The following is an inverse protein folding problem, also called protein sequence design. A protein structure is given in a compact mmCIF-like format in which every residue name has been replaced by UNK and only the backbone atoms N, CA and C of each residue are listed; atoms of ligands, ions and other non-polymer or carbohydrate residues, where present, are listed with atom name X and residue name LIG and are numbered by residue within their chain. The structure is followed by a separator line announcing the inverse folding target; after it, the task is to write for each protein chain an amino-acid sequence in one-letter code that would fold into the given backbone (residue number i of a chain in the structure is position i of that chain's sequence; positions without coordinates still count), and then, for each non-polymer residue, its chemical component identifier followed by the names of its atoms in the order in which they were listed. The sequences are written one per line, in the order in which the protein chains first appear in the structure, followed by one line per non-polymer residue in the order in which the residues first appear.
data_IF_592045555606
#
_entry.id   IF_592045555606
#
_cell.length_a   1.000
_cell.length_b   1.000
_cell.length_c   1.000
_cell.angle_alpha   90.00
_cell.angle_beta   90.00
_cell.angle_gamma   90.00
#
_symmetry.space_group_name_H-M   'P 1'
#
loop_
_entity.id
_entity.type
_entity.pdbx_description
1 polymer ?
#
# COMPACT_ATOMS: atom_id res chain seq x y z
N UNK A 1 26.01 -34.78 -10.09
CA UNK A 1 26.97 -35.97 -9.57
C UNK A 1 25.96 -36.78 -8.32
N UNK A 2 25.23 -35.97 -7.37
CA UNK A 2 24.46 -36.37 -6.44
C UNK A 2 23.06 -37.43 -7.05
N UNK A 3 22.34 -36.46 -8.22
CA UNK A 3 21.78 -37.07 -8.82
C UNK A 3 22.03 -38.44 -9.64
N UNK A 4 22.73 -38.65 -9.91
CA UNK A 4 23.21 -39.97 -10.64
C UNK A 4 23.31 -41.14 -9.44
N UNK A 5 24.21 -40.57 -8.28
CA UNK A 5 24.51 -41.86 -7.25
C UNK A 5 23.00 -42.30 -6.53
N UNK A 6 21.85 -41.17 -6.40
CA UNK A 6 20.46 -41.31 -6.50
C UNK A 6 19.89 -42.37 -7.06
N UNK A 7 19.34 -41.96 -8.42
CA UNK A 7 19.29 -43.40 -9.47
C UNK A 7 20.08 -44.20 -9.84
N UNK A 8 21.17 -44.25 -9.44
CA UNK A 8 22.02 -45.74 -9.67
C UNK A 8 22.60 -46.66 -8.48
N UNK A 9 22.42 -45.61 -7.18
CA UNK A 9 22.75 -46.88 -6.17
C UNK A 9 21.79 -46.75 -4.93
N UNK A 10 20.52 -46.09 -5.32
CA UNK A 10 19.07 -46.35 -4.48
C UNK A 10 18.54 -47.37 -4.04
N UNK A 11 18.78 -48.07 -5.24
CA UNK A 11 18.01 -49.45 -4.94
C UNK A 11 18.56 -50.68 -4.12
N UNK A 12 20.48 -50.56 -4.22
CA UNK A 12 21.50 -51.47 -3.86
C UNK A 12 21.96 -51.19 -1.96
N UNK A 13 21.23 -49.63 -1.87
CA UNK A 13 21.99 -49.66 -0.15
C UNK A 13 21.02 -48.87 0.18
N UNK A 14 19.99 -49.07 1.08
CA UNK A 14 18.45 -48.09 1.31
C UNK A 14 19.70 -46.63 2.31
N UNK A 15 20.89 -47.06 3.24
CA UNK A 15 21.16 -46.07 4.08
C UNK A 15 21.86 -45.20 3.66
N UNK A 16 22.30 -45.47 1.96
CA UNK A 16 23.15 -44.50 1.77
C UNK A 16 22.38 -43.70 0.70
N UNK A 17 21.32 -43.86 0.41
CA UNK A 17 20.06 -43.40 -0.09
C UNK A 17 19.29 -42.25 0.54
N UNK A 18 19.10 -42.77 1.76
CA UNK A 18 18.40 -41.99 3.09
C UNK A 18 19.49 -40.55 3.59
N UNK A 19 21.00 -40.70 3.44
CA UNK A 19 22.11 -40.26 3.70
C UNK A 19 22.50 -39.02 2.06
N UNK A 20 22.39 -39.37 1.23
CA UNK A 20 22.26 -38.44 0.13
C UNK A 20 21.32 -37.91 -0.43
N UNK A 21 19.53 -38.12 0.02
CA UNK A 21 18.75 -37.51 -0.05
C UNK A 21 18.53 -36.19 0.87
N UNK A 22 18.98 -36.83 1.83
CA UNK A 22 18.96 -35.47 3.01
C UNK A 22 20.88 -34.11 2.69
N UNK A 23 21.48 -34.71 2.16
CA UNK A 23 22.54 -34.05 1.21
C UNK A 23 21.78 -33.16 -0.22
N UNK A 24 21.15 -33.75 -0.24
CA UNK A 24 20.78 -33.36 -1.69
C UNK A 24 19.18 -32.06 -1.61
N UNK A 25 18.77 -32.12 -0.65
CA UNK A 25 17.78 -31.45 0.01
C UNK A 25 18.08 -30.65 0.21
N UNK A 26 19.06 -30.64 1.56
CA UNK A 26 19.62 -29.44 2.40
C UNK A 26 20.63 -28.68 1.17
N UNK A 27 21.21 -29.27 0.65
CA UNK A 27 21.85 -28.04 -0.88
C UNK A 27 20.98 -27.41 -1.97
N UNK A 28 19.92 -28.03 -2.06
CA UNK A 28 18.88 -27.47 -2.57
C UNK A 28 18.39 -26.22 -2.30
N UNK A 29 18.22 -26.87 -0.80
CA UNK A 29 17.80 -24.92 -0.03
C UNK A 29 18.35 -24.08 0.04
N UNK A 30 20.03 -24.65 0.38
CA UNK A 30 21.39 -23.42 0.58
C UNK A 30 21.24 -22.60 -0.95
N UNK A 31 21.16 -23.40 -1.77
CA UNK A 31 21.48 -22.57 -3.40
C UNK A 31 20.03 -22.27 -3.85
N UNK A 32 19.16 -22.43 -3.22
CA UNK A 32 17.76 -21.65 -3.42
C UNK A 32 17.73 -20.29 -2.88
N UNK A 33 18.30 -20.72 -1.86
CA UNK A 33 18.16 -19.28 -0.32
C UNK A 33 18.93 -18.11 -1.14
N UNK A 34 20.43 -18.69 -1.58
CA UNK A 34 21.85 -17.87 -1.76
C UNK A 34 21.32 -17.31 -3.33
N UNK A 35 20.73 -17.78 -4.05
CA UNK A 35 20.27 -17.72 -5.56
C UNK A 35 18.90 -16.76 -5.28
N UNK A 36 18.08 -16.99 -4.59
CA UNK A 36 17.02 -15.70 -4.36
C UNK A 36 17.63 -14.69 -3.79
N UNK A 37 18.56 -14.82 -3.03
CA UNK A 37 18.59 -13.52 -2.32
C UNK A 37 20.07 -12.60 -3.04
N UNK A 38 20.97 -13.43 -4.35
CA UNK A 38 21.75 -12.58 -5.29
C UNK A 38 20.97 -11.80 -6.39
N UNK A 39 19.53 -13.10 -6.70
CA UNK A 39 18.68 -12.03 -7.75
C UNK A 39 17.97 -11.26 -7.00
N UNK A 40 17.64 -11.21 -5.94
CA UNK A 40 16.76 -10.38 -5.31
C UNK A 40 17.49 -8.91 -4.61
N UNK A 41 18.69 -8.96 -4.42
CA UNK A 41 19.98 -8.39 -4.09
C UNK A 41 20.51 -7.79 -5.77
N UNK A 42 20.66 -8.65 -6.67
CA UNK A 42 21.16 -7.63 -7.43
C UNK A 42 20.27 -7.43 -8.64
N UNK A 43 18.95 -7.44 -8.31
CA UNK A 43 17.73 -6.12 -8.86
C UNK A 43 17.81 -5.04 -8.59
N UNK A 44 18.28 -4.62 -7.00
CA UNK A 44 18.03 -3.21 -6.27
C UNK A 44 18.63 -2.16 -7.23
N UNK A 45 19.58 -2.29 -7.64
CA UNK A 45 20.46 -1.29 -8.54
C UNK A 45 19.56 -1.06 -9.65
N UNK A 46 19.11 -1.51 -10.51
CA UNK A 46 18.33 -1.41 -11.56
C UNK A 46 16.64 -1.11 -11.57
N UNK A 47 16.19 -0.96 -10.46
CA UNK A 47 14.80 -0.90 -10.20
C UNK A 47 14.50 0.63 -9.43
N UNK A 48 15.52 1.17 -8.85
CA UNK A 48 15.78 2.56 -7.66
C UNK A 48 15.21 2.03 -6.41
N UNK A 49 15.91 2.99 -5.19
CA UNK A 49 15.39 2.55 -4.06
C UNK A 49 13.89 1.70 -3.12
N UNK A 50 13.06 2.25 -3.96
CA UNK A 50 11.63 1.77 -3.58
C UNK A 50 11.13 0.89 -4.04
N UNK A 51 11.76 -0.01 -5.36
CA UNK A 51 11.22 -1.00 -5.99
C UNK A 51 10.75 -2.33 -4.59
N UNK A 52 11.85 -2.24 -4.10
CA UNK A 52 11.71 -3.70 -3.39
C UNK A 52 11.11 -3.37 -2.24
N UNK A 53 10.89 -2.63 -1.76
CA UNK A 53 10.13 -2.18 -0.47
C UNK A 53 8.77 -2.47 -1.02
N UNK A 54 8.78 -2.13 -2.43
CA UNK A 54 6.90 -1.70 -3.06
C UNK A 54 6.61 -2.80 -2.95
N UNK A 55 7.05 -4.03 -3.49
CA UNK A 55 6.93 -5.47 -4.48
C UNK A 55 7.55 -6.57 -3.88
N UNK A 56 8.53 -6.18 -2.84
CA UNK A 56 9.12 -6.98 -2.03
C UNK A 56 8.91 -7.47 -0.72
N UNK A 57 8.50 -6.32 0.32
CA UNK A 57 8.17 -5.94 1.38
C UNK A 57 6.88 -6.63 1.97
N UNK A 58 7.41 -7.85 2.90
CA UNK A 58 5.65 -8.60 3.06
C UNK A 58 5.05 -7.54 3.87
N UNK A 59 5.46 -6.65 4.10
CA UNK A 59 4.89 -5.49 5.46
C UNK A 59 4.02 -4.33 4.35
N UNK A 60 4.63 -4.26 2.93
CA UNK A 60 3.95 -3.28 2.38
C UNK A 60 2.79 -3.89 1.68
N UNK A 61 2.81 -5.18 1.25
CA UNK A 61 2.29 -6.25 0.33
C UNK A 61 1.07 -6.06 1.98
N UNK A 62 1.01 -5.85 2.95
CA UNK A 62 0.21 -6.09 3.75
C UNK A 62 -0.59 -4.55 3.94
N UNK A 63 0.41 -3.67 4.05
CA UNK A 63 -0.85 -2.44 4.39
C UNK A 63 -1.63 -2.29 3.07
N UNK A 64 -0.64 -2.43 1.74
CA UNK A 64 -1.79 -2.32 0.57
C UNK A 64 -2.55 -3.06 0.72
N UNK A 65 -2.89 -4.66 1.08
CA UNK A 65 -3.99 -4.96 1.16
C UNK A 65 -5.35 -4.16 1.86
N UNK A 66 -4.58 -4.06 3.28
CA UNK A 66 -5.57 -3.64 4.38
C UNK A 66 -6.42 -1.86 3.89
N UNK A 67 -5.43 -1.23 3.20
CA UNK A 67 -5.95 0.07 2.29
C UNK A 67 -7.04 -0.22 1.51
N UNK A 68 -6.88 -1.00 0.18
CA UNK A 68 -7.51 -1.69 -0.26
C UNK A 68 -9.39 -1.87 0.22
N UNK A 69 -9.33 -2.24 1.57
CA UNK A 69 -10.86 -2.27 2.18
C UNK A 69 -10.99 -0.94 2.47
N UNK A 70 -10.81 0.01 1.24
CA UNK A 70 -11.17 1.25 1.26
C UNK A 70 -12.71 1.89 1.85
N UNK A 71 -12.08 2.41 3.13
CA UNK A 71 -13.30 2.60 4.43
C UNK A 71 -13.15 3.95 4.39
N UNK A 72 -12.58 5.00 4.05
CA UNK A 72 -13.05 6.48 3.69
C UNK A 72 -13.50 6.80 2.10
N UNK A 73 -14.54 7.60 2.64
CA UNK A 73 -15.76 8.28 1.47
C UNK A 73 -15.20 9.80 1.44
N UNK A 74 -15.01 10.21 0.36
CA UNK A 74 -14.96 12.10 0.15
C UNK A 74 -16.72 12.38 -0.04
N UNK A 75 -17.42 12.63 0.83
CA UNK A 75 -18.53 13.42 0.10
C UNK A 75 -18.25 15.23 -0.73
N UNK A 76 -19.10 15.17 -1.26
CA UNK A 76 -19.08 16.38 -2.16
C UNK A 76 -20.41 16.85 -2.04
N UNK A 77 -20.61 18.10 -1.48
CA UNK A 77 -21.59 19.12 -1.51
C UNK A 77 -21.66 19.69 -2.93
N UNK A 78 -22.85 19.32 -3.77
CA UNK A 78 -22.79 20.12 -5.10
C UNK A 78 -22.75 21.69 -5.59
N UNK A 79 -22.29 22.07 -5.95
CA UNK A 79 -22.96 23.33 -6.53
C UNK A 79 -21.90 24.23 -5.63
N UNK A 80 -20.63 24.07 -5.12
CA UNK A 80 -20.26 24.88 -4.42
C UNK A 80 -18.69 25.07 -4.71
N UNK A 81 -18.14 23.96 -5.60
CA UNK A 81 -17.00 24.11 -5.93
C UNK A 81 -16.64 25.40 -7.28
N UNK A 82 -15.47 26.04 -6.51
CA UNK A 82 -14.81 26.80 -8.00
C UNK A 82 -13.75 26.24 -8.45
N UNK A 83 -13.90 25.05 -8.37
CA UNK A 83 -12.28 24.61 -8.87
C UNK A 83 -10.69 24.96 -8.89
N UNK A 84 -10.86 25.37 -7.72
CA UNK A 84 -9.38 26.39 -7.39
C UNK A 84 -8.54 25.58 -7.30
N UNK A 85 -8.03 23.90 -7.49
CA UNK A 85 -7.56 22.94 -7.44
C UNK A 85 -6.74 22.75 -6.64
N UNK A 86 -6.91 23.20 -5.08
CA UNK A 86 -6.15 23.26 -4.16
C UNK A 86 -5.54 21.75 -3.47
N UNK A 87 -7.72 21.06 -3.32
CA UNK A 87 -7.62 19.73 -2.82
C UNK A 87 -6.38 18.67 -3.95
N UNK A 88 -5.94 18.49 -4.74
CA UNK A 88 -5.71 17.64 -5.96
C UNK A 88 -3.79 18.25 -6.07
N UNK A 89 -3.80 19.40 -5.07
CA UNK A 89 -2.57 19.98 -5.61
C UNK A 89 -1.28 19.48 -4.08
N UNK A 90 -2.59 19.25 -3.20
CA UNK A 90 -2.12 18.60 -1.65
C UNK A 90 -2.21 17.27 -1.36
N UNK A 91 -2.81 16.73 -2.81
CA UNK A 91 -2.81 15.00 -2.31
C UNK A 91 -1.80 14.18 -2.69
N UNK A 92 -0.88 14.19 -1.10
CA UNK A 92 0.11 13.01 -1.83
C UNK A 92 0.03 11.44 -2.43
N UNK A 93 -1.29 11.39 -2.75
CA UNK A 93 -1.66 9.90 -3.09
C UNK A 93 -2.27 10.32 -4.88
N UNK A 94 -1.78 11.93 -5.49
CA UNK A 94 -1.73 12.06 -6.85
C UNK A 94 -3.32 12.14 -7.30
N UNK A 95 -4.00 12.10 -6.50
CA UNK A 95 -5.38 12.06 -6.80
C UNK A 95 -6.06 13.28 -7.16
N UNK A 96 -7.02 13.27 -8.62
CA UNK A 96 -7.48 14.61 -8.95
C UNK A 96 -8.62 14.45 -8.31
N UNK A 97 -8.92 15.32 -7.12
CA UNK A 97 -10.21 15.93 -6.69
C UNK A 97 -11.25 16.41 -6.96
N UNK A 98 -10.42 17.72 -7.87
CA UNK A 98 -11.12 18.53 -8.23
C UNK A 98 -11.80 18.01 -9.28
N UNK A 99 -11.74 17.65 -10.50
CA UNK A 99 -12.63 16.67 -10.78
C UNK A 99 -14.14 16.13 -10.34
N UNK A 100 -14.06 15.19 -9.76
CA UNK A 100 -14.87 14.95 -8.58
C UNK A 100 -15.77 15.81 -7.95
N UNK A 101 -15.22 17.38 -7.33
CA UNK A 101 -15.69 17.90 -6.35
C UNK A 101 -16.54 18.89 -7.92
N UNK A 102 -15.99 18.95 -9.09
CA UNK A 102 -17.21 19.72 -9.72
C UNK A 102 -18.03 18.76 -10.54
N UNK A 103 -17.93 17.58 -10.52
CA UNK A 103 -18.97 16.88 -11.10
C UNK A 103 -19.98 16.28 -9.49
N UNK A 104 -19.59 16.85 -8.38
CA UNK A 104 -21.01 16.70 -7.37
C UNK A 104 -21.06 15.45 -7.29
N UNK A 105 -19.83 14.41 -7.98
CA UNK A 105 -20.15 13.11 -7.68
C UNK A 105 -18.99 12.56 -5.98
N UNK A 106 -19.62 12.12 -5.30
CA UNK A 106 -18.88 11.65 -4.22
C UNK A 106 -18.26 10.18 -4.67
N UNK A 107 -17.19 9.98 -4.09
CA UNK A 107 -16.11 8.85 -4.12
C UNK A 107 -14.67 8.31 -3.71
N UNK A 108 -14.86 7.03 -3.58
CA UNK A 108 -14.14 5.93 -2.33
C UNK A 108 -13.43 5.41 -3.74
N UNK A 109 -11.85 5.65 -3.23
CA UNK A 109 -10.81 4.58 -4.10
C UNK A 109 -9.77 4.18 -3.21
N UNK A 110 -9.44 2.99 -3.44
CA UNK A 110 -8.36 2.49 -2.65
C UNK A 110 -6.96 3.26 -2.08
N UNK A 111 -6.76 3.79 -3.00
CA UNK A 111 -5.17 5.18 -3.20
C UNK A 111 -5.35 5.80 -2.43
N UNK A 112 -7.00 6.61 -1.88
CA UNK A 112 -7.08 7.52 -0.95
C UNK A 112 -7.15 7.02 0.48
N UNK A 113 -6.28 7.13 1.26
CA UNK A 113 -5.15 6.86 2.62
C UNK A 113 -6.33 7.68 4.09
N UNK A 114 -7.25 8.62 3.75
CA UNK A 114 -8.47 9.21 4.08
C UNK A 114 -7.84 10.03 4.98
N UNK A 115 -6.00 10.97 5.18
CA UNK A 115 -5.90 11.72 5.47
C UNK A 115 -6.46 13.12 5.13
N UNK A 116 -7.27 13.44 4.97
CA UNK A 116 -8.53 14.59 5.20
C UNK A 116 -8.14 15.83 4.82
N UNK A 117 -6.68 15.89 4.15
CA UNK A 117 -6.40 17.35 3.87
C UNK A 117 -7.07 18.15 2.83
N UNK A 118 -7.65 17.65 2.10
CA UNK A 118 -8.04 18.09 0.57
C UNK A 118 -9.86 18.58 0.92
N UNK A 119 -10.27 17.95 2.84
CA UNK A 119 -11.20 19.27 3.20
C UNK A 119 -10.78 20.06 4.14
N UNK A 120 -9.30 19.98 4.60
CA UNK A 120 -8.97 21.04 5.21
C UNK A 120 -8.66 22.60 4.18
N UNK A 121 -7.53 22.22 3.57
CA UNK A 121 -7.30 23.28 2.48
C UNK A 121 -8.78 23.72 1.21
N UNK A 122 -9.90 22.78 1.86
CA UNK A 122 -10.71 24.03 0.54
C UNK A 122 -11.30 25.18 1.31
N UNK A 123 -11.51 26.58 0.74
CA UNK A 123 -11.61 27.67 0.99
C UNK A 123 -13.18 27.62 1.24
N UNK A 124 -13.71 26.78 0.41
CA UNK A 124 -15.45 26.60 0.64
C UNK A 124 -15.71 25.05 1.40
N UNK A 125 -15.13 24.99 1.64
CA UNK A 125 -15.50 23.47 2.81
C UNK A 125 -16.57 22.76 2.08
N UNK A 126 -15.90 22.58 0.82
CA UNK A 126 -17.04 22.36 -0.41
C UNK A 126 -16.81 20.33 0.23
N UNK A 127 -16.14 19.72 0.75
CA UNK A 127 -15.71 18.35 0.82
C UNK A 127 -15.32 17.97 2.01
N UNK A 128 -16.21 16.56 2.20
CA UNK A 128 -16.01 16.29 3.55
C UNK A 128 -15.98 15.00 3.71
N UNK A 129 -15.39 14.49 4.67
CA UNK A 129 -14.32 13.08 4.79
C UNK A 129 -15.29 12.21 5.97
N UNK A 130 -15.97 10.90 5.24
CA UNK A 130 -16.68 10.19 6.02
C UNK A 130 -15.84 8.86 6.26
N UNK A 131 -15.51 8.31 7.28
CA UNK A 131 -15.04 6.81 7.58
C UNK A 131 -15.91 6.13 8.06
N UNK A 132 -16.14 4.96 6.81
CA UNK A 132 -17.23 3.96 7.36
C UNK A 132 -16.46 2.89 9.06
N UNK A 133 -15.45 3.09 9.31
CA UNK A 133 -14.85 2.01 10.64
C UNK A 133 -15.11 3.38 11.83
N UNK A 134 -15.95 3.58 12.43
CA UNK A 134 -16.27 3.67 13.90
C UNK A 134 -17.76 3.14 14.53
N UNK A 135 -17.79 1.46 15.07
CA UNK A 135 -18.67 1.68 16.31
C UNK A 135 -17.46 2.10 17.06
N UNK A 136 -17.24 3.84 17.66
CA UNK A 136 -17.19 4.70 18.38
C UNK A 136 -17.33 5.51 18.10
N UNK A 137 -18.36 6.46 18.55
CA UNK A 137 -18.39 7.68 17.96
C UNK A 137 -18.45 8.98 18.68
N UNK A 138 -16.71 8.55 19.20
CA UNK A 138 -15.92 10.11 19.76
C UNK A 138 -14.97 10.46 19.31
N UNK A 139 -14.60 9.97 17.89
CA UNK A 139 -13.04 10.50 17.47
C UNK A 139 -13.78 11.27 15.80
N UNK A 140 -15.27 11.36 15.96
CA UNK A 140 -15.64 12.36 14.57
C UNK A 140 -16.43 13.33 15.10
N UNK A 141 -16.23 13.29 16.41
CA UNK A 141 -17.56 14.35 17.44
C UNK A 141 -15.80 15.24 17.22
N UNK A 142 -14.86 15.76 17.77
CA UNK A 142 -13.63 16.19 17.80
C UNK A 142 -12.90 16.49 16.68
N UNK A 143 -13.71 16.29 15.39
CA UNK A 143 -13.09 17.06 14.56
C UNK A 143 -14.28 18.09 14.20
N UNK A 144 -15.97 18.64 14.63
CA UNK A 144 -16.34 18.92 14.45
C UNK A 144 -16.54 20.27 15.62
N UNK A 145 -15.71 20.38 16.58
CA UNK A 145 -15.38 21.28 17.69
C UNK A 145 -14.38 22.15 17.19
N UNK A 146 -13.44 21.92 16.20
CA UNK A 146 -12.74 23.82 15.68
C UNK A 146 -13.17 23.85 14.46
N UNK A 147 -13.43 24.98 15.01
CA UNK A 147 -13.99 26.17 13.76
C UNK A 147 -12.93 26.34 13.37
N UNK A 148 -12.87 26.13 11.93
CA UNK A 148 -11.46 26.45 11.31
C UNK A 148 -10.90 27.68 11.66
N UNK A 149 -9.43 27.32 12.38
CA UNK A 149 -8.79 28.55 12.77
C UNK A 149 -8.02 29.08 11.83
N UNK A 150 -8.18 30.76 11.21
CA UNK A 150 -7.29 30.97 10.19
C UNK A 150 -7.85 30.86 9.05
N UNK A 151 -8.43 31.30 8.28
CA UNK A 151 -8.46 32.48 7.07
C UNK A 151 -7.09 33.49 7.39
N UNK A 152 -6.05 32.99 7.16
CA UNK A 152 -5.50 33.85 7.19
C UNK A 152 -4.91 34.77 5.93
N UNK A 153 -5.84 36.22 6.08
CA UNK A 153 -5.80 36.83 5.18
C UNK A 153 -3.98 36.80 3.67
N UNK A 154 -4.57 36.48 2.77
CA UNK A 154 -3.92 36.21 2.02
C UNK A 154 -2.87 38.04 1.54
N UNK A 155 -2.20 38.43 2.05
CA UNK A 155 -1.29 39.97 2.23
C UNK A 155 -0.45 39.45 0.68
#
# INVERSE_FOLDING_TARGET
ALLFISWGAGKSHPEVARFTTGFQSFYGLVVSSMLAGVVGVGLYPIGGTRLWCRFFCPMAALLGLVQKFGRYRITVKENMCISCGMCSKYCEMGIDVRSYAQAGKSFTRASCVGCGLCAEVCPRGVLRLENKSHRDPQESILVQIQPAPSARPLI
#
